data_IF_934971995489
#
_entry.id   IF_934971995489
#
_cell.length_a   1.000
_cell.length_b   1.000
_cell.length_c   1.000
_cell.angle_alpha   90.00
_cell.angle_beta   90.00
_cell.angle_gamma   90.00
#
_symmetry.space_group_name_H-M   'P 1'
#
loop_
_entity.id
_entity.type
_entity.pdbx_description
1 polymer ?
#
# COMPACT_ATOMS: atom_id res chain seq x y z
N UNK A 1 10.99 3.31 -2.78
CA UNK A 1 10.33 2.14 -2.21
C UNK A 1 11.15 0.79 -1.54
N UNK A 2 11.79 0.16 -2.36
CA UNK A 2 12.40 -0.94 -2.48
C UNK A 2 13.50 -0.59 -1.00
N UNK A 3 14.07 0.97 -1.07
CA UNK A 3 15.26 1.12 -0.14
C UNK A 3 14.56 0.77 1.49
N UNK A 4 13.19 2.10 1.86
CA UNK A 4 12.36 1.85 2.86
C UNK A 4 11.99 0.37 3.24
N UNK A 5 11.39 -0.64 2.35
CA UNK A 5 11.06 -1.72 2.19
C UNK A 5 12.31 -2.23 2.96
N UNK A 6 13.10 -2.16 2.71
CA UNK A 6 14.27 -3.19 2.85
C UNK A 6 14.94 -2.98 4.38
N UNK A 7 14.55 -1.66 4.54
CA UNK A 7 15.71 -0.90 6.27
C UNK A 7 14.58 -1.43 6.91
N UNK A 8 12.96 -1.76 6.68
CA UNK A 8 11.90 -1.70 7.97
C UNK A 8 11.73 -3.81 8.25
N UNK A 9 12.44 -4.24 6.87
CA UNK A 9 12.56 -5.59 7.09
C UNK A 9 13.69 -6.01 7.76
N UNK A 10 14.91 -5.40 7.56
CA UNK A 10 16.58 -5.52 8.13
C UNK A 10 16.34 -5.67 9.57
N UNK A 11 15.24 -4.02 10.23
CA UNK A 11 15.69 -4.04 11.88
C UNK A 11 14.30 -5.32 12.20
N UNK A 12 14.00 -6.29 11.38
CA UNK A 12 13.05 -7.49 12.07
C UNK A 12 11.20 -6.78 11.97
N UNK A 13 11.10 -5.52 12.07
CA UNK A 13 9.79 -5.47 11.51
C UNK A 13 8.78 -5.88 10.52
N UNK A 14 7.77 -4.80 10.57
CA UNK A 14 6.39 -5.48 9.65
C UNK A 14 6.46 -4.31 8.88
N UNK A 15 5.97 -4.39 7.45
CA UNK A 15 5.88 -3.46 6.58
C UNK A 15 3.88 -3.49 6.27
N UNK A 16 3.66 -2.79 6.65
CA UNK A 16 1.86 -2.59 6.46
C UNK A 16 2.04 -1.37 4.51
N UNK A 17 1.78 -2.15 4.14
CA UNK A 17 1.24 -1.31 2.38
C UNK A 17 -0.34 -1.31 1.90
N UNK A 18 -1.05 -0.24 2.82
CA UNK A 18 -2.58 0.06 2.44
C UNK A 18 -2.36 0.36 0.85
N UNK A 19 -3.46 -0.38 0.27
CA UNK A 19 -3.49 -0.55 -1.19
C UNK A 19 -5.11 -0.21 -1.27
N UNK A 20 -5.13 0.14 -2.38
CA UNK A 20 -6.44 0.20 -2.94
C UNK A 20 -6.62 -1.40 -3.76
N UNK A 21 -7.92 -1.96 -3.30
CA UNK A 21 -7.89 -3.10 -3.98
C UNK A 21 -7.73 -3.73 -5.19
N UNK A 22 -8.13 -2.89 -6.35
CA UNK A 22 -8.02 -3.26 -7.72
C UNK A 22 -6.89 -2.14 -8.41
N UNK A 23 -5.81 -2.26 -8.99
CA UNK A 23 -4.77 -1.99 -9.78
C UNK A 23 -3.71 -2.00 -8.86
N UNK A 24 -4.14 -1.26 -8.05
CA UNK A 24 -2.72 -0.93 -7.27
C UNK A 24 -2.14 -2.19 -6.03
N UNK A 25 -3.14 -2.72 -5.81
CA UNK A 25 -2.86 -4.10 -4.99
C UNK A 25 -1.73 -5.24 -5.88
N UNK A 26 -2.46 -5.00 -7.21
CA UNK A 26 -1.78 -6.05 -7.91
C UNK A 26 -0.52 -5.60 -8.26
N UNK A 27 -0.18 -4.13 -8.82
CA UNK A 27 0.90 -4.02 -8.98
C UNK A 27 2.08 -3.88 -7.68
N UNK A 28 1.95 -3.97 -6.86
CA UNK A 28 2.22 -3.99 -5.82
C UNK A 28 2.64 -5.37 -5.56
N UNK A 29 1.88 -6.28 -5.59
CA UNK A 29 2.31 -8.43 -5.20
C UNK A 29 3.11 -8.40 -6.38
N UNK A 30 3.22 -8.00 -7.45
CA UNK A 30 3.97 -8.60 -8.56
C UNK A 30 5.31 -7.57 -8.46
N UNK A 31 5.72 -6.04 -8.32
CA UNK A 31 6.16 -5.40 -7.88
C UNK A 31 7.24 -6.14 -6.33
N UNK A 32 6.56 -6.68 -5.35
CA UNK A 32 7.13 -7.14 -4.42
C UNK A 32 7.87 -8.80 -5.19
N UNK A 33 7.19 -9.62 -5.95
CA UNK A 33 7.48 -10.88 -6.37
C UNK A 33 8.69 -10.34 -7.11
N UNK A 34 9.25 -9.10 -7.73
CA UNK A 34 10.59 -9.21 -8.93
C UNK A 34 11.17 -8.66 -7.43
N UNK A 35 10.94 -7.97 -6.22
CA UNK A 35 12.33 -7.65 -5.37
C UNK A 35 12.81 -9.43 -4.84
N UNK A 36 11.46 -10.20 -4.45
CA UNK A 36 12.38 -11.07 -4.18
C UNK A 36 13.46 -11.23 -5.24
N UNK A 37 12.98 -12.19 -6.60
CA UNK A 37 13.73 -12.63 -7.24
C UNK A 37 15.22 -11.90 -7.76
N UNK A 38 15.20 -10.20 -7.19
CA UNK A 38 16.39 -9.82 -7.14
C UNK A 38 17.33 -9.85 -5.88
N UNK A 39 16.69 -10.43 -4.84
CA UNK A 39 17.51 -10.55 -3.65
C UNK A 39 17.29 -9.42 -3.00
N UNK A 40 16.64 -8.32 -3.17
CA UNK A 40 16.27 -6.77 -3.00
C UNK A 40 15.80 -6.98 -1.81
N UNK A 41 14.74 -8.82 -1.40
CA UNK A 41 13.92 -8.81 0.15
C UNK A 41 14.14 -10.34 0.33
N UNK A 42 14.19 -10.72 1.31
CA UNK A 42 14.92 -12.07 1.27
C UNK A 42 13.60 -12.39 1.28
N UNK A 43 13.92 -14.27 0.60
CA UNK A 43 13.04 -15.16 0.15
C UNK A 43 11.65 -15.46 0.58
N UNK A 44 11.84 -15.37 2.21
CA UNK A 44 11.18 -16.49 3.42
C UNK A 44 10.53 -15.57 4.26
N UNK A 45 10.76 -13.75 3.86
CA UNK A 45 10.10 -12.77 4.16
C UNK A 45 8.50 -13.50 3.84
N UNK A 46 7.57 -13.14 4.78
CA UNK A 46 6.31 -13.52 4.06
C UNK A 46 5.47 -12.33 3.85
N UNK A 47 4.54 -12.75 2.72
CA UNK A 47 3.70 -11.81 2.30
C UNK A 47 2.22 -11.98 2.84
N UNK A 48 1.58 -11.37 3.53
CA UNK A 48 0.20 -11.24 4.05
C UNK A 48 -0.63 -10.30 2.70
N UNK A 49 -2.11 -11.34 2.60
CA UNK A 49 -3.21 -10.61 1.88
C UNK A 49 -4.21 -11.11 2.38
N UNK A 50 -5.36 -9.75 2.07
CA UNK A 50 -7.00 -10.46 2.86
C UNK A 50 -7.74 -9.75 2.15
N UNK A 51 -9.14 -10.24 2.43
CA UNK A 51 -10.70 -10.52 1.80
C UNK A 51 -10.44 -10.22 0.12
N UNK A 52 -10.87 -9.22 -0.76
CA UNK A 52 -11.36 -9.28 -1.72
C UNK A 52 -10.33 -9.11 -2.33
N UNK A 53 -9.21 -8.33 -2.14
CA UNK A 53 -7.94 -8.42 -3.13
C UNK A 53 -7.41 -9.56 -3.53
N UNK A 54 -7.70 -10.96 -3.12
CA UNK A 54 -7.01 -12.38 -3.47
C UNK A 54 -8.26 -12.44 -4.34
N UNK A 55 -9.86 -12.41 -4.68
CA UNK A 55 -10.50 -12.71 -5.33
C UNK A 55 -10.12 -12.21 -6.91
N UNK A 56 -10.22 -10.44 -6.62
CA UNK A 56 -9.47 -9.92 -8.01
C UNK A 56 -7.88 -9.76 -8.33
N UNK A 57 -7.17 -10.42 -7.68
CA UNK A 57 -6.16 -11.09 -8.25
C UNK A 57 -6.31 -11.94 -8.95
N UNK A 58 -6.81 -13.40 -8.59
CA UNK A 58 -7.56 -14.55 -8.96
C UNK A 58 -7.70 -13.90 -10.74
N UNK A 59 -8.79 -12.85 -10.96
CA UNK A 59 -9.24 -12.45 -12.18
C UNK A 59 -7.83 -11.83 -13.09
N UNK A 60 -7.26 -11.06 -12.31
CA UNK A 60 -6.11 -10.86 -13.36
C UNK A 60 -5.23 -11.49 -13.62
N UNK A 61 -4.84 -12.43 -12.73
CA UNK A 61 -4.02 -13.25 -13.47
C UNK A 61 -5.02 -14.71 -15.00
N UNK A 62 -6.06 -14.93 -14.02
CA UNK A 62 -7.31 -15.86 -15.37
C UNK A 62 -7.13 -15.21 -16.53
N UNK A 63 -7.54 -13.52 -16.37
CA UNK A 63 -7.40 -13.19 -17.59
C UNK A 63 -6.31 -12.10 -18.33
N UNK A 64 -5.32 -12.55 -17.71
CA UNK A 64 -3.94 -12.12 -18.40
C UNK A 64 -3.23 -12.12 -19.93
N UNK A 65 -4.05 -13.41 -20.12
CA UNK A 65 -3.96 -14.08 -21.71
C UNK A 65 -4.92 -13.79 -22.96
N UNK A 66 -6.23 -12.92 -22.04
CA UNK A 66 -7.36 -12.97 -22.49
C UNK A 66 -7.29 -11.23 -23.03
N UNK A 67 -6.75 -10.57 -22.16
CA UNK A 67 -6.63 -8.97 -21.66
C UNK A 67 -5.94 -7.98 -22.41
N UNK A 68 -5.54 -7.45 -23.25
CA UNK A 68 -4.32 -6.40 -23.56
C UNK A 68 -3.80 -5.83 -21.98
N UNK A 69 -1.99 -6.10 -21.92
CA UNK A 69 -1.41 -5.66 -21.18
C UNK A 69 -0.40 -5.23 -21.57
N UNK A 70 0.47 -4.20 -20.99
CA UNK A 70 1.66 -3.82 -20.80
C UNK A 70 2.74 -5.03 -20.60
N UNK A 71 2.63 -5.82 -19.43
CA UNK A 71 3.21 -6.92 -19.13
C UNK A 71 2.52 -7.97 -18.88
N UNK A 72 2.30 -8.88 -19.76
CA UNK A 72 1.35 -10.02 -19.96
C UNK A 72 1.91 -11.32 -19.64
N UNK A 73 3.08 -11.63 -18.75
CA UNK A 73 4.06 -12.44 -18.22
C UNK A 73 4.14 -12.10 -16.68
N UNK A 74 3.42 -11.03 -16.32
CA UNK A 74 3.46 -10.76 -14.85
C UNK A 74 2.29 -11.43 -14.37
N UNK A 75 2.62 -12.30 -13.54
CA UNK A 75 1.36 -12.84 -12.60
C UNK A 75 1.56 -12.26 -11.06
N UNK A 76 0.38 -11.89 -10.71
CA UNK A 76 -0.26 -11.36 -9.38
C UNK A 76 0.28 -12.50 -8.06
N UNK A 77 0.24 -13.77 -8.52
CA UNK A 77 0.53 -14.80 -7.68
C UNK A 77 1.84 -15.72 -8.40
N UNK A 78 2.49 -14.93 -8.95
CA UNK A 78 3.85 -15.60 -9.08
C UNK A 78 4.87 -14.71 -7.79
N UNK A 79 4.09 -14.26 -6.73
CA UNK A 79 5.21 -14.59 -5.42
C UNK A 79 4.01 -15.04 -4.19
N UNK A 80 4.52 -15.84 -3.51
CA UNK A 80 3.67 -16.80 -2.72
C UNK A 80 2.83 -15.86 -1.71
N UNK A 81 1.44 -15.53 -1.21
CA UNK A 81 0.94 -14.88 -0.21
C UNK A 81 0.27 -15.61 0.59
N UNK A 82 0.08 -15.28 1.73
CA UNK A 82 -0.43 -16.08 2.91
C UNK A 82 -1.69 -15.00 3.33
N UNK A 83 -2.98 -16.01 3.79
CA UNK A 83 -3.60 -14.99 4.11
C UNK A 83 -3.91 -14.41 5.28
N UNK A 84 -3.97 -13.24 5.63
CA UNK A 84 -4.13 -12.51 7.32
C UNK A 84 -5.03 -13.62 7.80
N UNK A 85 -5.03 -14.33 8.88
CA UNK A 85 -5.86 -14.36 9.85
C UNK A 85 -6.84 -13.99 10.37
N UNK A 86 -7.79 -14.58 10.95
CA UNK A 86 -9.10 -14.23 11.29
C UNK A 86 -9.14 -13.79 12.79
N UNK A 87 -8.14 -14.87 13.54
CA UNK A 87 -8.02 -14.89 14.74
C UNK A 87 -7.58 -13.32 15.38
N UNK A 88 -7.63 -13.16 16.40
CA UNK A 88 -7.19 -11.65 16.90
C UNK A 88 -5.46 -11.85 17.68
N UNK A 89 -5.56 -13.08 18.20
CA UNK A 89 -4.23 -13.52 18.48
C UNK A 89 -3.10 -14.08 16.94
N UNK A 90 -3.83 -14.54 16.46
CA UNK A 90 -3.36 -15.24 15.01
C UNK A 90 -2.57 -13.94 14.65
N UNK A 91 -3.73 -12.81 14.40
CA UNK A 91 -2.91 -11.74 14.06
C UNK A 91 -2.11 -10.88 14.47
N UNK A 92 -1.59 -11.53 16.12
CA UNK A 92 -0.73 -10.63 16.67
C UNK A 92 0.80 -11.04 16.13
N UNK A 93 0.33 -12.62 15.82
CA UNK A 93 1.68 -13.85 16.16
C UNK A 93 2.25 -13.03 14.46
N UNK A 94 1.56 -12.56 13.28
CA UNK A 94 2.38 -12.73 12.20
C UNK A 94 2.89 -10.65 12.28
N UNK A 95 2.53 -10.31 13.90
CA UNK A 95 3.24 -8.75 13.31
C UNK A 95 4.62 -9.16 14.63
N UNK A 96 4.72 -10.36 14.67
CA UNK A 96 6.11 -10.53 16.48
C UNK A 96 7.14 -10.77 15.12
N UNK A 97 7.79 -10.48 14.16
CA UNK A 97 8.61 -10.49 13.22
C UNK A 97 8.44 -9.91 11.59
N UNK A 98 9.53 -10.17 10.59
CA UNK A 98 9.79 -9.17 9.66
C UNK A 98 8.42 -10.34 8.77
N UNK A 99 7.89 -9.01 7.72
CA UNK A 99 6.59 -9.25 7.16
C UNK A 99 6.22 -8.23 6.56
N UNK A 100 5.43 -8.69 5.57
CA UNK A 100 5.05 -7.49 4.28
C UNK A 100 3.08 -7.68 4.77
N UNK A 101 2.40 -6.65 5.03
CA UNK A 101 1.13 -6.82 4.84
C UNK A 101 0.74 -5.74 3.84
N UNK A 102 0.33 -6.70 2.80
CA UNK A 102 -0.30 -5.83 1.63
C UNK A 102 -2.32 -5.94 1.98
N UNK A 103 -2.49 -4.98 2.05
CA UNK A 103 -4.27 -4.36 2.71
C UNK A 103 -4.80 -3.45 2.19
N UNK A 104 -6.58 -3.50 2.22
CA UNK A 104 -7.17 -2.20 2.09
C UNK A 104 -7.57 -1.95 3.51
N UNK A 105 -7.84 -0.24 3.38
CA UNK A 105 -8.03 0.60 2.31
C UNK A 105 -6.57 0.71 2.17
N UNK A 106 -6.74 1.77 1.07
CA UNK A 106 -5.69 2.90 0.80
C UNK A 106 -5.42 4.04 1.39
N UNK A 107 -6.74 4.46 1.67
CA UNK A 107 -6.82 5.54 3.02
C UNK A 107 -7.16 4.98 4.15
N UNK A 108 -7.05 4.08 4.92
CA UNK A 108 -6.82 3.15 5.83
C UNK A 108 -8.13 4.11 7.19
N UNK A 109 -9.70 4.04 6.62
CA UNK A 109 -10.39 4.30 7.07
C UNK A 109 -10.77 3.21 8.36
N UNK A 110 -11.67 3.27 9.08
CA UNK A 110 -12.55 2.58 9.95
C UNK A 110 -13.55 2.21 9.56
N UNK A 111 -13.83 0.68 10.03
CA UNK A 111 -12.99 -0.61 10.25
C UNK A 111 -12.38 -1.31 9.67
N UNK A 112 -11.34 -0.58 8.63
CA UNK A 112 -10.76 -1.79 7.72
C UNK A 112 -9.60 -2.28 8.31
N UNK A 113 -9.29 -3.35 7.92
CA UNK A 113 -7.92 -3.97 8.37
C UNK A 113 -6.43 -3.27 8.08
N UNK A 114 -6.21 -2.76 7.70
CA UNK A 114 -5.76 -1.64 7.46
C UNK A 114 -5.59 -0.61 8.54
N UNK A 115 -6.32 -0.06 9.08
CA UNK A 115 -6.66 0.85 10.18
C UNK A 115 -6.31 0.29 11.14
N UNK A 116 -6.77 -0.79 11.45
CA UNK A 116 -6.80 -2.13 12.79
C UNK A 116 -4.93 -2.43 12.72
N UNK A 117 -4.84 -2.39 11.82
CA UNK A 117 -3.06 -2.90 11.70
C UNK A 117 -2.20 -2.21 11.69
N UNK A 118 -2.09 -0.72 11.39
CA UNK A 118 -1.61 0.34 11.18
C UNK A 118 -1.70 0.88 13.20
N UNK A 119 -2.85 1.06 13.43
CA UNK A 119 -3.15 1.00 15.01
C UNK A 119 -1.77 0.38 15.92
N UNK A 120 -1.82 -1.15 15.54
CA UNK A 120 -0.67 -1.79 16.04
C UNK A 120 1.02 -1.61 16.03
N UNK A 121 0.76 -0.95 15.05
CA UNK A 121 2.20 -1.16 14.29
C UNK A 121 2.86 0.65 14.50
N UNK A 122 1.89 1.61 14.57
CA UNK A 122 2.54 2.98 14.89
C UNK A 122 3.39 3.36 15.68
N UNK A 123 3.17 2.55 16.84
CA UNK A 123 3.94 2.64 18.15
C UNK A 123 5.16 1.98 18.37
N UNK A 124 5.66 1.15 17.57
CA UNK A 124 6.89 0.47 17.15
C UNK A 124 7.83 0.72 16.38
N UNK A 125 9.09 1.23 16.59
CA UNK A 125 10.15 1.86 15.68
C UNK A 125 10.81 0.66 14.98
N UNK A 126 11.02 -0.28 14.87
CA UNK A 126 10.72 -1.66 14.22
C UNK A 126 9.68 -1.42 12.49
N UNK A 127 8.67 -1.10 12.96
CA UNK A 127 7.88 -1.31 11.67
C UNK A 127 7.81 -0.26 10.69
N UNK A 128 6.72 0.06 9.69
CA UNK A 128 6.49 0.99 9.05
C UNK A 128 5.71 1.07 8.15
N UNK A 129 4.91 1.87 7.88
CA UNK A 129 3.39 2.19 7.18
C UNK A 129 4.36 2.75 5.83
N UNK A 130 3.98 2.22 4.69
CA UNK A 130 4.22 2.75 3.38
C UNK A 130 3.12 2.99 2.37
N UNK A 131 2.98 4.55 2.02
CA UNK A 131 1.94 4.80 1.74
C UNK A 131 2.01 4.50 0.22
N UNK A 132 1.56 3.66 -0.42
CA UNK A 132 1.75 3.81 -2.16
C UNK A 132 0.90 4.47 -3.52
N UNK A 133 -0.22 5.18 -2.28
CA UNK A 133 -0.92 6.14 -2.76
C UNK A 133 -0.99 7.33 -2.81
N UNK A 134 -1.90 8.18 -2.96
CA UNK A 134 -2.56 9.38 -2.46
C UNK A 134 -3.43 9.83 -1.35
N UNK A 135 -2.97 9.97 0.07
CA UNK A 135 -3.89 9.74 0.75
C UNK A 135 -4.51 10.87 0.59
N UNK A 136 -5.68 11.36 0.85
CA UNK A 136 -6.65 12.18 0.29
C UNK A 136 -6.79 13.05 1.52
N UNK A 137 -7.15 14.11 2.12
CA UNK A 137 -6.77 15.44 3.07
C UNK A 137 -8.12 14.68 3.95
N UNK A 138 -8.15 14.89 5.04
CA UNK A 138 -9.02 14.70 6.49
C UNK A 138 -8.89 12.91 6.06
N UNK A 139 -7.88 12.14 5.52
CA UNK A 139 -8.65 10.46 5.93
C UNK A 139 -7.00 10.19 6.94
N UNK A 140 -7.41 8.92 7.57
CA UNK A 140 -6.21 8.42 8.48
C UNK A 140 -4.71 8.47 7.76
N UNK A 141 -4.54 7.77 6.94
CA UNK A 141 -3.55 7.97 6.22
C UNK A 141 -2.93 9.11 6.05
N UNK A 142 -3.86 10.21 5.32
CA UNK A 142 -3.22 11.17 5.30
C UNK A 142 -3.21 12.51 6.99
N UNK A 143 -3.60 12.22 8.16
CA UNK A 143 -3.07 11.95 9.35
C UNK A 143 -1.67 11.38 9.61
N UNK A 144 -1.79 10.55 9.83
CA UNK A 144 -0.20 9.80 9.55
C UNK A 144 0.78 10.18 9.17
N UNK A 145 0.58 10.57 7.82
CA UNK A 145 1.46 11.09 7.28
C UNK A 145 2.26 12.37 7.49
N UNK A 146 0.92 13.73 7.99
CA UNK A 146 1.12 14.80 8.48
C UNK A 146 1.76 14.67 9.67
N UNK A 147 1.10 13.70 10.40
CA UNK A 147 1.95 13.65 12.29
C UNK A 147 3.21 13.34 11.91
N UNK A 148 3.73 12.19 11.18
CA UNK A 148 5.33 11.84 10.71
C UNK A 148 6.22 12.94 10.49
N UNK A 149 5.86 13.65 9.47
CA UNK A 149 6.22 14.97 9.30
C UNK A 149 6.60 15.99 9.50
N UNK A 150 5.57 16.30 10.80
CA UNK A 150 5.49 17.60 11.14
C UNK A 150 6.34 17.60 12.47
N UNK A 151 6.47 16.56 13.37
CA UNK A 151 6.77 17.02 14.51
C UNK A 151 7.66 15.57 15.49
N UNK A 152 8.12 14.96 13.96
CA UNK A 152 9.01 13.89 14.74
C UNK A 152 8.57 12.98 15.04
N UNK A 153 9.12 11.72 15.65
CA UNK A 153 8.92 10.48 16.63
C UNK A 153 8.22 11.00 17.41
N UNK A 154 7.12 10.31 17.84
CA UNK A 154 6.56 10.12 18.95
C UNK A 154 5.07 11.46 18.67
N UNK A 155 5.23 12.08 17.43
CA UNK A 155 3.80 12.77 17.57
C UNK A 155 2.34 12.29 17.11
N UNK A 156 1.30 12.75 18.35
CA UNK A 156 0.49 12.09 18.28
C UNK A 156 -0.42 12.08 17.01
N UNK A 157 -1.15 10.77 16.59
CA UNK A 157 -2.24 10.96 15.52
C UNK A 157 -3.68 10.33 15.99
N UNK A 158 -4.38 10.35 14.98
CA UNK A 158 -5.79 10.12 15.68
C UNK A 158 -6.11 9.04 14.29
N UNK A 159 -6.24 7.52 14.82
CA UNK A 159 -5.95 6.93 13.66
C UNK A 159 -7.72 6.04 13.44
N UNK A 160 -7.98 6.31 14.59
CA UNK A 160 -9.70 5.54 14.89
C UNK A 160 -9.91 7.02 16.14
N UNK A 161 -11.74 7.41 15.84
CA UNK A 161 -12.16 8.50 16.37
C UNK A 161 -12.46 7.66 18.23
N UNK A 162 -13.04 6.55 18.02
CA UNK A 162 -12.66 5.62 19.83
C UNK A 162 -11.71 5.30 20.33
N UNK A 163 -10.18 5.77 20.01
CA UNK A 163 -9.05 4.94 20.11
C UNK A 163 -7.73 6.08 21.00
N UNK A 164 -8.54 7.14 20.57
CA UNK A 164 -7.48 8.10 21.54
C UNK A 164 -6.25 8.65 20.62
N UNK A 165 -5.26 9.75 20.51
CA UNK A 165 -4.01 10.00 19.64
C UNK A 165 -2.93 8.94 20.22
N UNK A 166 -2.31 8.38 19.78
CA UNK A 166 -1.25 7.30 19.65
C UNK A 166 -0.01 8.18 19.55
N UNK A 167 1.19 7.79 19.90
CA UNK A 167 2.36 8.40 19.23
C UNK A 167 3.02 7.81 18.03
N UNK A 168 3.59 8.48 17.19
CA UNK A 168 3.94 7.65 15.73
C UNK A 168 5.59 7.50 15.86
N UNK A 169 6.02 5.86 16.00
CA UNK A 169 7.11 5.67 16.33
C UNK A 169 7.99 4.88 14.92
N UNK A 170 6.91 4.15 14.52
CA UNK A 170 7.13 3.83 13.58
C UNK A 170 7.84 4.76 12.20
N UNK A 171 8.14 3.94 11.18
CA UNK A 171 8.27 4.63 9.44
C UNK A 171 7.75 4.68 8.95
N UNK A 172 7.09 6.10 8.64
CA UNK A 172 6.04 6.52 7.65
C UNK A 172 6.63 7.10 6.73
N UNK A 173 6.29 6.70 5.14
CA UNK A 173 6.69 7.27 3.88
C UNK A 173 5.95 6.87 2.81
N UNK A 174 5.23 8.21 1.94
CA UNK A 174 4.76 8.28 1.05
C UNK A 174 5.17 7.51 -0.22
N UNK A 175 5.49 6.92 -1.38
CA UNK A 175 5.88 6.22 -2.28
C UNK A 175 4.80 7.02 -3.68
N UNK A 176 5.08 7.65 -4.72
CA UNK A 176 4.27 8.52 -5.60
C UNK A 176 4.17 7.30 -6.89
N UNK A 177 3.64 5.82 -6.76
CA UNK A 177 3.02 5.19 -7.22
C UNK A 177 1.78 6.04 -8.81
N UNK A 178 1.78 6.61 -9.53
CA UNK A 178 0.52 6.99 -9.65
C UNK A 178 0.35 6.50 -11.25
N UNK A 179 -0.89 6.22 -11.46
CA UNK A 179 -1.57 5.57 -12.50
C UNK A 179 -2.17 6.28 -13.25
N UNK A 180 -2.05 7.43 -12.79
CA UNK A 180 -2.87 8.75 -14.00
C UNK A 180 -1.27 8.75 -15.05
N UNK A 181 -1.89 9.33 -16.24
CA UNK A 181 -1.21 10.39 -17.13
C UNK A 181 -0.63 11.79 -16.41
N UNK A 182 0.77 11.96 -16.75
CA UNK A 182 1.33 13.15 -16.25
C UNK A 182 0.77 15.02 -16.79
N UNK A 183 1.12 15.88 -16.97
CA UNK A 183 0.55 17.14 -17.10
C UNK A 183 0.56 17.11 -18.85
N UNK A 184 2.17 16.18 -19.10
CA UNK A 184 2.65 16.33 -20.47
C UNK A 184 1.71 15.33 -21.37
N UNK A 185 1.58 14.29 -20.73
CA UNK A 185 0.36 13.01 -21.15
C UNK A 185 -0.56 13.43 -21.92
N UNK A 186 -1.27 14.19 -20.51
CA UNK A 186 -2.79 14.85 -20.94
C UNK A 186 -2.76 15.96 -22.13
N UNK A 187 -1.77 16.63 -21.76
CA UNK A 187 -1.83 17.61 -23.00
C UNK A 187 -1.14 17.30 -24.54
N UNK A 188 -0.31 15.98 -24.83
CA UNK A 188 -0.25 15.39 -26.07
C UNK A 188 -1.91 14.76 -26.20
N UNK A 189 -2.61 14.18 -25.31
CA UNK A 189 -4.03 13.53 -25.61
C UNK A 189 -5.07 14.69 -26.42
N UNK A 190 -4.67 15.29 -25.50
CA UNK A 190 -5.56 16.75 -26.16
C UNK A 190 -5.24 17.24 -27.39
N UNK A 191 -3.62 17.48 -27.76
CA UNK A 191 -3.57 17.99 -28.62
C UNK A 191 -3.55 17.31 -29.90
N UNK A 192 -3.43 15.46 -29.32
CA UNK A 192 -3.92 13.94 -31.05
C UNK A 192 -5.20 14.00 -31.31
N UNK A 193 -6.21 14.40 -30.42
CA UNK A 193 -7.23 14.54 -30.54
C UNK A 193 -8.15 15.84 -31.14
N UNK A 194 -7.64 16.67 -30.69
CA UNK A 194 -8.20 18.13 -30.99
C UNK A 194 -9.43 18.63 -30.68
N UNK A 195 -10.22 17.58 -29.67
CA UNK A 195 -11.43 18.17 -29.44
C UNK A 195 -11.45 19.60 -29.58
N UNK A 196 -12.63 19.83 -29.50
CA UNK A 196 -13.94 21.42 -29.73
C UNK A 196 -13.83 21.80 -28.56
N UNK A 197 -14.13 20.75 -27.17
CA UNK A 197 -14.26 21.17 -25.92
C UNK A 197 -13.20 20.47 -24.83
N UNK A 198 -13.08 20.99 -23.99
CA UNK A 198 -11.99 19.87 -22.70
C UNK A 198 -13.08 20.36 -21.38
N UNK A 199 -13.72 19.50 -21.05
CA UNK A 199 -13.74 19.56 -19.48
C UNK A 199 -12.58 18.80 -18.49
N UNK A 200 -12.39 19.33 -17.67
CA UNK A 200 -11.57 19.26 -16.68
C UNK A 200 -12.38 18.81 -15.58
N UNK A 201 -12.04 17.33 -15.06
CA UNK A 201 -12.65 16.89 -13.80
C UNK A 201 -11.44 16.58 -12.67
N UNK A 202 -12.15 16.37 -11.76
CA UNK A 202 -10.95 15.60 -10.48
C UNK A 202 -9.65 16.34 -10.41
N UNK A 203 -9.81 17.59 -10.14
CA UNK A 203 -8.51 18.72 -10.11
C UNK A 203 -8.95 18.89 -8.40
N UNK A 204 -8.18 19.73 -8.24
CA UNK A 204 -8.11 21.20 -7.04
C UNK A 204 -8.02 22.62 -7.80
N UNK A 205 -8.70 23.19 -7.46
CA UNK A 205 -9.10 24.38 -8.09
C UNK A 205 -7.29 25.02 -7.11
#
# INVERSE_FOLDING_TARGET
>A
FRKALAEVLARGGTALIPVFVMGRAQEILVLLGQLKREGAIPMDVPIYTAGSMRAIAEIYDDTRTTTPRVNPDDQVFGVEQHRVPYEAEAKREILDGPGIMVVSSGMMFEPTLANVLARRMVENEEDGVLLVGHPADGTPARRLLDAARADGPGAPVMLADGHGPQPVHCTVERFRFSGHSDRQDLLSIVERLAPEQVLLVHGVH
#
